data_IF_883085308464
#
_entry.id   IF_883085308464
#
_cell.length_a   1.000
_cell.length_b   1.000
_cell.length_c   1.000
_cell.angle_alpha   90.00
_cell.angle_beta   90.00
_cell.angle_gamma   90.00
#
_symmetry.space_group_name_H-M   'P 1'
#
loop_
_entity.id
_entity.type
_entity.pdbx_description
1 polymer ?
#
# COMPACT_ATOMS: atom_id res chain seq x y z
N UNK A 1 8.45 23.01 -21.68
CA UNK A 1 8.45 21.41 -20.77
C UNK A 1 7.30 21.81 -20.14
N UNK A 2 6.35 20.78 -19.63
CA UNK A 2 5.28 21.58 -18.66
C UNK A 2 5.30 19.84 -17.93
N UNK A 3 6.24 19.49 -16.37
CA UNK A 3 5.67 18.73 -16.28
C UNK A 3 4.48 18.37 -15.52
N UNK A 4 3.42 17.65 -15.64
CA UNK A 4 2.21 17.27 -14.86
C UNK A 4 2.14 15.64 -14.10
N UNK A 5 1.86 16.03 -12.98
CA UNK A 5 1.84 15.27 -11.98
C UNK A 5 0.18 14.50 -11.66
N UNK A 6 -0.04 13.41 -12.15
CA UNK A 6 -1.33 12.49 -12.06
C UNK A 6 -1.48 12.22 -10.28
N UNK A 7 -3.15 12.84 -10.01
CA UNK A 7 -3.12 12.77 -8.74
C UNK A 7 -3.26 11.05 -8.55
N UNK A 8 -3.20 10.58 -7.65
CA UNK A 8 -3.21 9.10 -7.43
C UNK A 8 -3.59 9.66 -5.86
N UNK A 9 -4.95 8.58 -5.80
CA UNK A 9 -5.61 8.31 -4.49
C UNK A 9 -4.80 7.58 -3.33
N UNK A 10 -4.84 7.91 -2.15
CA UNK A 10 -3.56 7.28 -1.22
C UNK A 10 -4.70 6.83 0.10
N UNK A 11 -5.78 5.65 0.03
CA UNK A 11 -6.51 5.41 1.14
C UNK A 11 -6.39 5.70 2.26
N UNK A 12 -5.22 5.88 2.90
CA UNK A 12 -4.88 5.55 4.30
C UNK A 12 -3.91 6.68 4.54
N UNK A 13 -3.61 6.91 5.55
CA UNK A 13 -2.34 8.19 6.26
C UNK A 13 -1.45 7.65 7.33
N UNK A 14 -0.48 8.03 7.39
CA UNK A 14 0.38 7.41 8.82
C UNK A 14 -0.35 8.47 9.73
N UNK A 15 -0.57 7.19 10.86
CA UNK A 15 -1.35 7.33 12.55
C UNK A 15 -2.40 6.86 12.20
N UNK A 16 -2.83 6.21 11.32
CA UNK A 16 -4.22 5.72 10.80
C UNK A 16 -4.16 4.02 11.28
N UNK A 17 -5.21 3.44 12.46
CA UNK A 17 -5.13 2.18 12.65
C UNK A 17 -5.99 1.44 11.12
N UNK A 18 -4.99 -0.22 10.75
CA UNK A 18 -6.18 -0.67 9.49
C UNK A 18 -5.86 -2.43 10.11
N UNK A 19 -6.43 -2.96 9.03
CA UNK A 19 -6.52 -4.67 8.95
C UNK A 19 -5.76 -4.67 7.72
N UNK A 20 -5.20 -5.57 7.71
CA UNK A 20 -3.85 -5.73 6.42
C UNK A 20 -4.12 -7.21 6.20
N UNK A 21 -4.82 -7.60 4.75
CA UNK A 21 -4.99 -8.83 4.17
C UNK A 21 -3.82 -9.28 3.48
N UNK A 22 -2.81 -10.22 4.74
CA UNK A 22 -1.73 -10.95 4.14
C UNK A 22 -1.21 -11.39 5.50
N UNK A 23 -0.57 -12.87 5.03
CA UNK A 23 -0.35 -13.49 5.83
C UNK A 23 0.82 -13.18 6.84
N UNK A 24 0.93 -13.51 8.44
CA UNK A 24 1.99 -12.92 9.27
C UNK A 24 1.95 -13.74 10.10
N UNK A 25 3.40 -13.53 11.21
CA UNK A 25 3.80 -14.57 12.20
C UNK A 25 5.08 -14.99 10.89
N UNK A 26 5.82 -16.09 12.06
CA UNK A 26 6.80 -16.55 11.90
C UNK A 26 6.62 -17.63 10.68
N UNK A 27 5.35 -18.40 10.84
CA UNK A 27 4.95 -19.70 10.00
C UNK A 27 3.93 -18.79 9.25
N UNK A 28 3.22 -17.51 8.57
CA UNK A 28 2.63 -17.35 7.95
C UNK A 28 0.95 -17.86 8.71
N UNK A 29 1.50 -18.16 9.78
CA UNK A 29 0.32 -18.86 10.85
C UNK A 29 -1.26 -18.01 10.81
N UNK A 30 -0.85 -16.56 10.83
CA UNK A 30 -2.47 -15.75 10.42
C UNK A 30 -2.71 -14.94 9.36
N UNK A 31 -4.02 -15.25 8.77
CA UNK A 31 -4.32 -14.73 7.42
C UNK A 31 -4.17 -13.12 6.98
N UNK A 32 -4.24 -12.67 8.45
CA UNK A 32 -4.54 -10.98 8.55
C UNK A 32 -4.00 -10.83 10.16
N UNK A 33 -3.95 -9.61 9.93
CA UNK A 33 -3.42 -8.89 11.11
C UNK A 33 -3.86 -7.50 10.99
N UNK A 34 -3.85 -6.59 12.09
CA UNK A 34 -3.82 -5.16 12.62
C UNK A 34 -3.05 -4.18 12.75
N UNK A 35 -2.54 -3.23 12.53
CA UNK A 35 -1.25 -2.55 12.43
C UNK A 35 -1.80 -1.14 12.22
N UNK A 36 -0.80 -0.13 12.97
CA UNK A 36 -0.56 1.63 12.82
C UNK A 36 0.15 1.70 11.92
N UNK A 37 -0.09 2.71 10.88
CA UNK A 37 1.11 3.47 9.61
C UNK A 37 1.95 3.82 10.30
N UNK A 38 3.32 3.51 10.28
CA UNK A 38 3.77 4.49 10.18
C UNK A 38 5.38 5.15 9.54
N UNK A 39 4.41 4.81 8.39
CA UNK A 39 5.00 5.67 7.46
C UNK A 39 4.51 4.76 5.99
N UNK A 40 4.57 5.76 5.09
CA UNK A 40 3.94 5.50 3.61
C UNK A 40 4.99 6.50 2.54
N UNK A 41 5.87 5.15 2.06
CA UNK A 41 6.61 5.57 1.24
C UNK A 41 6.08 5.36 -0.38
N UNK A 42 6.11 6.13 -1.51
CA UNK A 42 5.97 6.33 -2.23
C UNK A 42 6.69 5.46 -3.29
N UNK A 43 6.93 4.38 -3.67
CA UNK A 43 7.99 3.30 -4.77
C UNK A 43 8.07 4.63 -5.89
N UNK A 44 8.41 5.79 -5.98
CA UNK A 44 8.98 6.17 -7.32
C UNK A 44 10.29 6.13 -8.13
N UNK A 45 10.23 4.93 -8.37
CA UNK A 45 11.38 4.55 -9.71
C UNK A 45 11.10 5.23 -10.89
N UNK A 46 11.56 6.34 -10.54
CA UNK A 46 11.76 7.39 -11.64
C UNK A 46 12.71 6.75 -12.78
N UNK A 47 13.31 5.87 -12.41
CA UNK A 47 14.01 4.64 -13.70
C UNK A 47 13.55 4.36 -14.45
N UNK A 48 11.59 4.08 -14.35
CA UNK A 48 10.87 3.95 -15.81
C UNK A 48 10.38 4.60 -16.12
N UNK A 49 10.39 6.23 -15.54
CA UNK A 49 9.46 7.26 -16.35
C UNK A 49 10.34 8.41 -16.57
N UNK A 50 11.47 7.95 -16.02
CA UNK A 50 13.04 9.52 -16.71
C UNK A 50 13.35 8.94 -18.29
N UNK A 51 12.79 8.19 -18.99
CA UNK A 51 13.35 7.98 -20.46
C UNK A 51 11.81 8.79 -21.48
N UNK A 52 12.53 10.04 -21.90
CA UNK A 52 11.83 11.16 -22.80
C UNK A 52 12.46 10.84 -24.23
N UNK A 53 11.51 9.43 -25.10
CA UNK A 53 11.95 9.09 -26.23
C UNK A 53 11.21 9.48 -27.78
N UNK A 54 10.63 10.73 -27.41
CA UNK A 54 9.56 11.65 -28.24
C UNK A 54 9.94 13.21 -27.16
N UNK A 55 9.85 13.64 -28.27
CA UNK A 55 9.46 14.93 -27.83
C UNK A 55 7.73 15.65 -27.28
N UNK A 56 7.25 15.39 -26.45
CA UNK A 56 5.76 15.68 -25.69
C UNK A 56 5.63 16.50 -25.04
N UNK A 57 4.70 17.45 -25.46
CA UNK A 57 3.98 19.01 -24.98
C UNK A 57 4.01 18.42 -23.41
N UNK A 58 3.56 17.77 -22.53
CA UNK A 58 3.26 16.88 -21.60
C UNK A 58 3.75 15.85 -21.08
N UNK A 59 4.92 15.43 -20.07
CA UNK A 59 5.57 14.11 -19.46
C UNK A 59 4.63 14.04 -17.77
N UNK A 60 4.40 12.70 -17.74
CA UNK A 60 3.53 12.77 -16.84
C UNK A 60 4.55 11.55 -15.83
N UNK A 61 4.61 11.70 -14.08
CA UNK A 61 5.44 10.95 -13.48
C UNK A 61 4.06 10.10 -12.83
N UNK A 62 4.04 8.74 -12.44
CA UNK A 62 2.83 8.44 -11.72
C UNK A 62 3.42 6.79 -11.30
N UNK A 63 3.28 7.47 -10.08
CA UNK A 63 3.33 6.33 -8.95
C UNK A 63 2.49 4.91 -9.10
N UNK A 64 3.46 3.75 -9.19
CA UNK A 64 2.52 2.57 -9.11
C UNK A 64 2.23 1.51 -7.91
N UNK A 65 3.08 1.90 -6.78
CA UNK A 65 3.32 1.18 -5.81
C UNK A 65 3.25 1.72 -4.58
N UNK A 66 3.26 1.73 -3.33
CA UNK A 66 3.16 2.12 -1.97
C UNK A 66 3.63 1.41 -1.46
N UNK A 67 4.89 1.89 0.34
CA UNK A 67 5.17 0.69 0.55
C UNK A 67 4.55 1.32 2.25
N UNK A 68 3.30 0.92 2.57
CA UNK A 68 3.04 1.14 4.16
C UNK A 68 3.84 0.30 5.19
N UNK A 69 4.68 1.00 6.00
CA UNK A 69 5.68 0.44 7.24
C UNK A 69 5.14 0.92 7.97
N UNK A 70 4.15 -0.51 8.79
CA UNK A 70 3.20 -0.79 10.16
C UNK A 70 3.91 -1.11 11.02
N UNK A 71 3.12 -0.67 12.27
CA UNK A 71 3.34 -1.20 13.53
C UNK A 71 2.13 -2.26 13.81
N UNK A 72 2.73 -4.07 13.96
CA UNK A 72 1.21 -4.58 14.45
C UNK A 72 1.03 -4.47 15.86
N UNK A 73 -0.80 -4.21 16.35
CA UNK A 73 -0.82 -3.90 17.42
C UNK A 73 -1.94 -5.32 17.51
N UNK A 74 -2.73 -4.91 18.68
CA UNK A 74 -3.74 -6.12 19.12
C UNK A 74 -2.91 -7.41 19.73
N UNK A 75 -3.81 -8.58 18.91
CA UNK A 75 -3.06 -9.81 18.98
C UNK A 75 -1.58 -9.99 18.74
N UNK A 76 -0.75 -9.30 17.86
CA UNK A 76 0.46 -9.07 17.74
C UNK A 76 1.30 -7.80 17.94
N UNK A 77 0.63 -7.24 19.35
CA UNK A 77 1.40 -6.06 20.00
C UNK A 77 2.91 -6.75 20.20
N UNK A 78 3.89 -5.92 20.21
CA UNK A 78 5.19 -6.37 20.46
C UNK A 78 5.80 -6.64 19.05
N UNK A 79 5.60 -7.31 17.73
CA UNK A 79 6.37 -7.98 16.88
C UNK A 79 6.68 -7.07 16.22
N UNK A 80 7.71 -7.36 15.13
CA UNK A 80 8.94 -6.28 14.50
C UNK A 80 7.59 -5.41 13.61
N UNK A 81 8.66 -4.36 12.80
CA UNK A 81 7.45 -3.83 11.80
C UNK A 81 7.60 -4.60 10.73
N UNK A 82 6.11 -4.54 10.10
CA UNK A 82 6.05 -4.78 8.38
C UNK A 82 6.45 -4.02 7.60
N UNK A 83 6.83 -4.51 6.23
CA UNK A 83 6.28 -3.64 4.93
C UNK A 83 5.21 -4.29 4.57
N UNK A 84 4.27 -3.67 3.88
CA UNK A 84 3.12 -4.07 3.18
C UNK A 84 3.40 -3.00 1.72
N UNK A 85 3.41 -3.65 0.89
CA UNK A 85 3.13 -3.19 -0.75
C UNK A 85 2.24 -3.39 -1.17
N UNK A 86 1.57 -2.27 -1.93
CA UNK A 86 0.39 -1.69 -2.02
C UNK A 86 0.36 -1.41 -3.50
N UNK A 87 -0.07 -2.17 -4.94
CA UNK A 87 0.05 -1.71 -5.90
C UNK A 87 -1.26 -0.59 -5.92
N UNK A 88 -1.01 0.59 -6.38
CA UNK A 88 -1.83 1.71 -6.34
C UNK A 88 -2.57 1.68 -8.54
N UNK A 89 -2.13 0.82 -9.13
CA UNK A 89 -2.34 0.91 -10.50
C UNK A 89 -2.18 -0.63 -11.23
N UNK A 90 -3.14 -1.10 -11.61
CA UNK A 90 -4.66 -1.00 -11.12
C UNK A 90 -4.48 -1.11 -9.40
N UNK A 91 -5.40 -0.45 -8.62
CA UNK A 91 -5.71 -0.77 -7.18
C UNK A 91 -5.49 -2.55 -7.19
N UNK A 92 -4.63 -2.65 -6.15
CA UNK A 92 -4.73 -4.17 -5.58
C UNK A 92 -5.01 -3.48 -4.08
N UNK A 93 -6.52 -3.91 -3.56
CA UNK A 93 -7.37 -3.58 -2.10
C UNK A 93 -6.25 -4.90 -1.59
N UNK A 94 -5.70 -4.57 -0.35
CA UNK A 94 -5.13 -5.30 0.85
C UNK A 94 -4.95 -4.58 1.97
N UNK A 95 -5.60 -3.17 1.86
CA UNK A 95 -5.78 -3.02 3.49
C UNK A 95 -7.11 -2.13 3.90
N UNK A 96 -7.47 -2.46 4.84
CA UNK A 96 -8.98 -2.30 5.00
C UNK A 96 -9.02 -1.34 6.43
N UNK A 97 -10.04 -0.41 6.20
CA UNK A 97 -10.51 0.25 7.78
C UNK A 97 -10.90 -0.43 9.06
N UNK A 98 -11.56 -1.65 8.80
CA UNK A 98 -12.03 -3.02 9.39
C UNK A 98 -11.70 -3.89 9.39
N UNK A 99 -12.07 -4.78 10.77
CA UNK A 99 -12.48 -6.12 10.14
C UNK A 99 -12.95 -6.89 9.43
N UNK A 100 -14.18 -6.40 9.40
CA UNK A 100 -15.22 -6.60 8.53
C UNK A 100 -15.77 -6.76 7.07
N UNK A 101 -15.03 -5.48 6.92
CA UNK A 101 -14.57 -4.85 5.67
C UNK A 101 -13.60 -5.69 5.27
N UNK A 102 -12.41 -6.13 5.64
CA UNK A 102 -11.28 -7.74 5.19
C UNK A 102 -12.33 -8.97 4.86
N UNK A 103 -13.07 -9.20 6.21
CA UNK A 103 -13.85 -10.53 6.10
C UNK A 103 -14.73 -10.54 5.00
N UNK A 104 -15.30 -9.56 4.47
CA UNK A 104 -16.43 -9.39 3.41
C UNK A 104 -15.17 -9.49 2.56
N UNK A 105 -14.06 -8.98 1.68
CA UNK A 105 -13.34 -9.19 0.83
C UNK A 105 -13.03 -10.48 0.63
N UNK A 106 -12.17 -10.78 1.31
CA UNK A 106 -11.60 -11.97 1.72
C UNK A 106 -12.86 -13.16 1.30
N UNK A 107 -14.27 -13.10 1.68
CA UNK A 107 -15.38 -14.08 1.58
C UNK A 107 -15.90 -13.77 0.11
N UNK A 108 -15.30 -13.33 -0.89
CA UNK A 108 -16.12 -12.41 -2.03
C UNK A 108 -14.72 -12.70 -3.24
N UNK A 109 -13.53 -13.12 -3.02
CA UNK A 109 -12.65 -14.01 -3.67
C UNK A 109 -11.88 -15.46 -3.10
N UNK A 110 -12.85 -15.70 -2.51
CA UNK A 110 -12.81 -17.11 -2.37
C UNK A 110 -14.38 -17.64 -3.01
#
# INVERSE_FOLDING_TARGET
>A
MKLTLKPVDIPFKVGDTIWVDQPFGAAHEFPFFQGVIMQIILDGSLANTLVIRQPEEKHALSFTNAIYGLKPIGDHAGSPRVNVNVQLIPLQTSLFETKDQLLAYQNQTS
#
